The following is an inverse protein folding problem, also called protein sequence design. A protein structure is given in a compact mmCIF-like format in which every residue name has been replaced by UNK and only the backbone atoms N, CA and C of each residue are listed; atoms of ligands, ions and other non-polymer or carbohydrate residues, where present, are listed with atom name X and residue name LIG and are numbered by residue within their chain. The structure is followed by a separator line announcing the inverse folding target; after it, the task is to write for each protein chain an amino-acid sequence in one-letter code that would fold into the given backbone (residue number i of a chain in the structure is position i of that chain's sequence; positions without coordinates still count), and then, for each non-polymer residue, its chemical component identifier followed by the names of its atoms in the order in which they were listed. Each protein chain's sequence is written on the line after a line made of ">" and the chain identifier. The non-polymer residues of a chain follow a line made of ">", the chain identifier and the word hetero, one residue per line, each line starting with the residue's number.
data_IF_530112695847
#
_entry.id   IF_530112695847
#
_cell.length_a   1.000
_cell.length_b   1.000
_cell.length_c   1.000
_cell.angle_alpha   90.00
_cell.angle_beta   90.00
_cell.angle_gamma   90.00
#
_symmetry.space_group_name_H-M   'P 1'
#
loop_
_entity.id
_entity.type
_entity.pdbx_description
1 polymer ?
#
# COMPACT_ATOMS: atom_id res chain seq x y z
N UNK A 1 12.01 -5.07 10.02
CA UNK A 1 10.48 -4.80 10.62
C UNK A 1 10.35 -4.15 11.78
N UNK A 2 10.96 -4.81 12.58
CA UNK A 2 10.46 -3.67 14.18
C UNK A 2 11.34 -2.42 14.44
N UNK A 3 12.51 -2.61 14.24
CA UNK A 3 13.23 -1.66 14.07
C UNK A 3 12.16 -0.14 13.66
N UNK A 4 12.06 -0.22 11.85
CA UNK A 4 11.07 0.68 11.16
C UNK A 4 10.21 0.89 12.08
N UNK A 5 9.59 -0.02 12.65
CA UNK A 5 7.89 0.37 13.17
C UNK A 5 8.26 1.15 14.23
N UNK A 6 8.67 0.50 15.22
CA UNK A 6 9.10 0.79 16.96
C UNK A 6 10.01 1.44 17.63
N UNK A 7 11.35 1.03 16.45
CA UNK A 7 12.79 1.21 17.04
C UNK A 7 12.93 0.41 17.85
N UNK A 8 12.83 -0.82 17.69
CA UNK A 8 12.74 -2.10 18.50
C UNK A 8 11.96 -1.69 20.35
N UNK A 9 11.47 -1.33 20.62
CA UNK A 9 11.08 -0.24 21.56
C UNK A 9 9.69 -1.29 21.56
N UNK A 10 8.81 -1.16 23.13
CA UNK A 10 7.10 -1.47 22.92
C UNK A 10 6.60 -0.70 22.31
N UNK A 11 5.42 -1.06 21.41
CA UNK A 11 4.79 -0.81 20.59
C UNK A 11 4.09 0.58 20.63
N UNK A 12 3.37 0.37 21.93
CA UNK A 12 2.69 1.60 22.74
C UNK A 12 4.05 3.06 22.54
N UNK A 13 5.19 3.17 22.98
CA UNK A 13 6.00 4.00 22.72
C UNK A 13 6.76 4.27 21.83
N UNK A 14 7.38 3.32 20.91
CA UNK A 14 8.15 3.59 19.71
C UNK A 14 7.13 4.08 18.56
N UNK A 15 6.14 3.46 18.25
CA UNK A 15 4.77 3.98 17.30
C UNK A 15 5.13 5.37 17.66
N UNK A 16 4.15 6.15 18.57
CA UNK A 16 4.42 7.57 18.67
C UNK A 16 5.81 8.20 18.41
N UNK A 17 7.15 7.82 18.68
CA UNK A 17 8.22 8.43 18.04
C UNK A 17 8.54 8.23 16.72
N UNK A 18 7.89 7.25 16.12
CA UNK A 18 8.17 7.05 15.22
C UNK A 18 7.56 7.89 13.61
N UNK A 19 6.32 8.04 14.36
CA UNK A 19 5.16 8.79 13.99
C UNK A 19 5.71 10.21 14.11
N UNK A 20 6.15 10.80 15.03
CA UNK A 20 6.26 12.38 15.37
C UNK A 20 7.55 12.68 14.35
N UNK A 21 8.74 11.58 14.22
CA UNK A 21 10.18 11.51 13.34
C UNK A 21 9.30 11.75 11.90
N UNK A 22 8.66 11.14 10.97
CA UNK A 22 7.69 11.38 10.17
C UNK A 22 6.90 12.79 9.69
N UNK A 23 6.31 13.03 10.92
CA UNK A 23 6.24 14.61 10.64
C UNK A 23 6.63 15.54 10.41
N UNK A 24 8.42 15.24 11.40
CA UNK A 24 9.03 16.24 11.53
C UNK A 24 9.72 16.10 9.89
N UNK A 25 10.08 14.54 9.24
CA UNK A 25 10.87 14.37 8.16
C UNK A 25 9.53 15.19 6.99
N UNK A 26 8.52 15.11 7.05
CA UNK A 26 7.69 15.70 5.89
C UNK A 26 7.76 16.96 5.96
N UNK A 27 7.75 17.78 6.78
CA UNK A 27 7.78 18.87 7.07
C UNK A 27 9.23 19.58 6.34
N UNK A 28 10.12 18.66 6.91
CA UNK A 28 11.63 18.76 6.22
C UNK A 28 11.73 18.53 4.47
N UNK A 29 10.98 17.72 4.18
CA UNK A 29 11.10 17.37 2.82
C UNK A 29 10.29 18.56 1.87
N UNK A 30 8.86 18.95 2.60
CA UNK A 30 8.04 20.00 1.83
C UNK A 30 8.78 21.23 1.69
N UNK A 31 9.90 21.79 3.03
CA UNK A 31 10.48 23.26 3.64
C UNK A 31 11.20 22.64 2.19
N UNK A 32 12.32 21.67 1.99
CA UNK A 32 13.35 21.48 1.23
C UNK A 32 12.50 21.05 -0.28
N UNK A 33 11.98 21.33 -0.57
CA UNK A 33 10.88 21.58 -1.76
C UNK A 33 11.02 23.05 -2.45
N UNK A 34 10.76 23.73 -1.40
CA UNK A 34 10.75 25.19 -1.46
C UNK A 34 12.16 25.92 -1.47
N UNK A 35 12.84 25.57 -0.98
CA UNK A 35 14.23 25.83 -1.14
C UNK A 35 14.99 25.64 -2.08
N UNK A 36 14.39 24.36 -3.09
CA UNK A 36 15.03 23.69 -4.19
C UNK A 36 15.14 24.84 -5.28
N UNK A 37 13.53 25.30 -5.20
CA UNK A 37 13.34 26.51 -6.20
C UNK A 37 14.31 27.71 -5.94
N UNK A 38 14.51 27.90 -7.57
CA UNK A 38 15.57 29.15 -7.01
C UNK A 38 14.28 30.43 -7.13
N UNK A 39 14.87 31.48 -6.23
CA UNK A 39 14.30 32.43 -6.09
C UNK A 39 13.57 33.68 -7.32
N UNK A 40 14.63 33.08 -8.80
CA UNK A 40 13.83 33.35 -9.84
C UNK A 40 12.86 32.58 -10.96
N UNK A 41 12.46 32.09 -10.54
CA UNK A 41 11.91 31.11 -11.26
C UNK A 41 11.57 31.02 -13.03
N UNK A 42 13.16 30.95 -13.74
CA UNK A 42 13.32 30.92 -15.40
C UNK A 42 13.24 29.78 -15.29
N UNK A 43 12.91 28.68 -16.90
CA UNK A 43 12.83 27.75 -16.84
C UNK A 43 15.04 27.20 -16.91
N UNK A 44 15.42 28.09 -17.58
CA UNK A 44 17.15 27.83 -17.27
C UNK A 44 17.85 27.64 -16.24
N UNK A 45 17.04 28.40 -15.00
CA UNK A 45 17.10 28.44 -13.80
C UNK A 45 16.75 27.08 -12.92
N UNK A 46 15.74 26.59 -13.18
CA UNK A 46 15.20 25.71 -13.16
C UNK A 46 16.11 24.06 -13.64
N UNK A 47 15.86 23.91 -14.88
CA UNK A 47 17.38 22.81 -15.76
C UNK A 47 18.97 23.11 -14.94
N UNK A 48 18.73 23.84 -14.61
CA UNK A 48 20.05 23.79 -13.70
C UNK A 48 20.30 22.92 -12.36
N UNK A 49 18.94 22.64 -11.62
CA UNK A 49 19.09 22.29 -9.97
C UNK A 49 18.85 20.78 -10.59
N UNK A 50 18.55 19.99 -12.15
CA UNK A 50 19.06 18.97 -12.06
C UNK A 50 20.27 18.37 -12.55
N UNK A 51 21.14 19.76 -13.05
CA UNK A 51 22.49 19.38 -13.19
C UNK A 51 23.57 19.22 -12.04
N UNK A 52 23.97 18.11 -12.76
CA UNK A 52 25.34 17.56 -11.85
C UNK A 52 26.84 18.20 -11.85
N UNK A 53 27.62 18.97 -11.51
CA UNK A 53 28.73 19.63 -11.75
C UNK A 53 29.74 18.20 -11.20
N UNK A 54 29.98 17.35 -11.87
CA UNK A 54 30.81 16.62 -11.30
C UNK A 54 32.14 16.77 -11.66
N UNK A 55 32.86 17.86 -12.00
CA UNK A 55 33.89 17.95 -12.00
C UNK A 55 34.52 19.50 -11.19
N UNK A 56 33.49 19.76 -10.25
CA UNK A 56 33.78 20.67 -9.13
C UNK A 56 34.59 20.22 -7.94
N UNK A 57 34.37 21.09 -7.20
CA UNK A 57 34.60 20.46 -5.84
C UNK A 57 34.02 19.30 -4.92
N UNK A 58 34.07 18.63 -3.68
CA UNK A 58 33.56 17.49 -3.51
C UNK A 58 32.30 17.81 -2.55
N UNK A 59 31.92 19.08 -2.08
CA UNK A 59 31.28 19.96 -1.87
C UNK A 59 30.29 20.72 -2.68
N UNK A 60 30.25 20.90 -3.08
CA UNK A 60 29.47 21.33 -4.67
C UNK A 60 28.78 20.24 -5.33
N UNK A 61 29.65 19.14 -5.54
CA UNK A 61 29.14 17.49 -6.19
C UNK A 61 28.34 16.66 -5.31
N UNK A 62 28.35 17.37 -4.49
CA UNK A 62 27.58 16.29 -2.87
C UNK A 62 26.14 17.20 -2.66
N UNK A 63 26.13 18.37 -2.66
CA UNK A 63 25.01 19.23 -3.12
C UNK A 63 24.59 19.43 -4.22
N UNK A 64 24.75 19.27 -5.37
CA UNK A 64 24.39 19.01 -6.68
C UNK A 64 23.31 17.41 -6.34
N UNK A 65 24.11 16.53 -5.80
CA UNK A 65 23.36 15.00 -5.36
C UNK A 65 22.50 15.27 -5.13
N UNK A 66 22.30 15.96 -4.08
CA UNK A 66 21.49 15.81 -2.87
C UNK A 66 20.16 16.19 -3.60
N UNK A 67 20.12 17.62 -3.78
CA UNK A 67 19.07 18.14 -5.07
C UNK A 67 18.59 17.57 -5.95
N UNK A 68 19.55 16.87 -6.80
CA UNK A 68 18.70 16.32 -7.74
C UNK A 68 18.52 14.89 -7.73
N UNK A 69 18.94 13.89 -6.99
CA UNK A 69 18.46 13.08 -6.03
C UNK A 69 17.08 12.76 -4.91
N UNK A 70 17.54 14.40 -4.17
CA UNK A 70 16.35 14.51 -3.36
C UNK A 70 14.43 15.08 -3.88
N UNK A 71 14.93 15.67 -5.43
CA UNK A 71 14.02 16.03 -6.27
C UNK A 71 12.93 14.82 -6.46
N UNK A 72 13.71 14.07 -7.41
CA UNK A 72 13.24 12.47 -7.84
C UNK A 72 12.70 11.95 -6.81
N UNK A 73 13.40 11.46 -5.63
CA UNK A 73 12.77 10.70 -4.54
C UNK A 73 11.70 11.30 -3.83
N UNK A 74 11.52 12.85 -3.88
CA UNK A 74 10.83 13.25 -2.62
C UNK A 74 9.50 12.80 -2.93
N UNK A 75 8.46 13.06 -4.26
CA UNK A 75 7.32 11.93 -4.02
C UNK A 75 7.00 10.68 -3.55
N UNK A 76 8.29 10.00 -3.71
CA UNK A 76 7.71 8.74 -3.10
C UNK A 76 8.08 8.62 -1.46
N UNK A 77 9.12 9.49 -1.24
CA UNK A 77 8.93 9.95 0.52
C UNK A 77 7.69 10.28 1.21
N UNK A 78 7.17 11.75 0.15
CA UNK A 78 5.70 11.92 0.77
C UNK A 78 4.81 10.52 0.94
N UNK A 79 4.67 10.33 -0.31
CA UNK A 79 3.78 9.30 -0.32
C UNK A 79 3.71 8.19 1.15
N UNK A 80 5.30 7.75 1.27
CA UNK A 80 5.36 6.81 2.18
C UNK A 80 5.31 7.27 3.44
N UNK A 81 5.45 8.63 3.05
CA UNK A 81 5.27 9.31 4.92
C UNK A 81 4.00 9.68 5.31
N UNK A 82 3.32 9.93 4.42
CA UNK A 82 1.85 9.92 4.70
C UNK A 82 1.07 8.81 4.94
N UNK A 83 1.58 7.99 4.09
CA UNK A 83 0.53 6.04 4.34
C UNK A 83 1.08 5.87 5.30
N UNK A 84 2.33 5.82 5.76
CA UNK A 84 3.33 5.38 7.38
C UNK A 84 2.44 5.98 8.45
N UNK A 85 2.03 7.55 8.56
CA UNK A 85 1.38 8.10 9.54
C UNK A 85 -0.12 7.31 9.65
N UNK A 86 -0.62 6.64 8.89
CA UNK A 86 -1.62 5.41 9.57
C UNK A 86 -1.35 4.18 10.41
N UNK A 87 -0.25 3.89 10.30
CA UNK A 87 -0.08 2.84 11.39
C UNK A 87 0.50 3.40 12.64
N UNK A 88 0.95 4.59 12.62
CA UNK A 88 1.56 5.77 13.62
C UNK A 88 0.33 5.67 14.70
N UNK A 89 -0.37 6.64 14.17
CA UNK A 89 -2.06 7.46 14.96
C UNK A 89 -2.67 6.68 13.94
N UNK A 90 -3.49 6.63 14.97
CA UNK A 90 -4.55 5.95 14.62
C UNK A 90 -6.18 6.92 14.15
N UNK A 91 -6.37 8.01 15.33
CA UNK A 91 -6.94 9.25 15.04
C UNK A 91 -6.78 9.40 13.76
N UNK A 92 -5.50 10.16 13.07
CA UNK A 92 -4.94 9.99 12.11
C UNK A 92 -5.73 9.34 10.68
N UNK A 93 -5.36 7.86 10.81
CA UNK A 93 -6.11 6.73 10.09
C UNK A 93 -7.46 7.06 10.21
N UNK A 94 -8.39 7.48 10.82
CA UNK A 94 -9.55 7.11 11.18
C UNK A 94 -10.48 8.99 10.34
N UNK A 95 -9.62 10.02 10.53
CA UNK A 95 -9.70 11.39 9.96
C UNK A 95 -9.44 10.59 8.30
N UNK A 96 -8.49 10.16 8.15
CA UNK A 96 -8.27 10.46 6.80
C UNK A 96 -9.12 9.21 5.88
N UNK A 97 -9.71 8.01 6.70
CA UNK A 97 -10.47 7.42 6.68
C UNK A 97 -11.76 7.70 5.90
N UNK A 98 -12.38 8.99 6.79
CA UNK A 98 -13.52 9.44 6.82
C UNK A 98 -13.51 10.56 5.46
N UNK A 99 -12.82 10.90 4.93
CA UNK A 99 -12.11 11.78 3.89
C UNK A 99 -12.15 11.02 2.59
N UNK A 100 -11.48 9.86 2.66
CA UNK A 100 -11.47 8.43 1.45
C UNK A 100 -12.85 8.07 1.60
N UNK A 101 -13.64 8.41 2.29
CA UNK A 101 -15.25 7.67 2.65
C UNK A 101 -14.80 6.40 2.72
N UNK A 102 -13.97 6.01 3.10
CA UNK A 102 -13.80 3.86 2.78
C UNK A 102 -12.60 3.77 4.55
N UNK A 103 -13.15 2.59 5.53
CA UNK A 103 -12.09 2.48 6.35
C UNK A 103 -10.97 1.83 5.87
N UNK A 104 -9.72 2.39 6.37
CA UNK A 104 -8.54 2.22 6.02
C UNK A 104 -7.79 0.71 7.30
N UNK A 105 -7.32 -0.03 6.71
CA UNK A 105 -6.79 -1.41 7.21
C UNK A 105 -8.36 -1.99 8.06
N UNK A 106 -9.36 -2.02 6.97
CA UNK A 106 -10.61 -3.03 7.28
C UNK A 106 -10.23 -4.52 7.88
N UNK A 107 -10.41 -5.08 8.63
CA UNK A 107 -10.23 -6.16 9.12
C UNK A 107 -11.35 -7.07 9.31
N UNK A 108 -12.44 -6.73 9.07
CA UNK A 108 -13.76 -7.37 8.95
C UNK A 108 -13.75 -8.10 7.99
N UNK A 109 -14.25 -9.17 8.60
CA UNK A 109 -14.88 -10.20 7.30
C UNK A 109 -16.36 -9.97 7.14
N UNK A 110 -16.63 -9.78 5.96
CA UNK A 110 -17.77 -10.13 5.68
C UNK A 110 -19.00 -11.35 6.64
N UNK A 111 -20.28 -10.37 6.82
CA UNK A 111 -21.01 -11.73 7.71
C UNK A 111 -21.76 -12.07 6.42
N UNK A 112 -21.54 -13.73 6.22
CA UNK A 112 -22.68 -14.55 5.67
C UNK A 112 -23.30 -15.33 6.35
N UNK A 113 -24.78 -15.47 6.21
CA UNK A 113 -25.63 -16.17 7.09
C UNK A 113 -25.23 -17.58 5.89
N UNK A 114 -24.63 -18.25 6.52
CA UNK A 114 -23.86 -19.44 5.73
C UNK A 114 -24.72 -20.70 6.80
N UNK A 115 -25.26 -21.46 5.72
CA UNK A 115 -25.95 -22.87 6.90
C UNK A 115 -24.35 -23.58 7.34
N UNK A 116 -24.60 -23.57 8.42
CA UNK A 116 -23.70 -24.49 9.33
C UNK A 116 -23.88 -26.00 9.29
N UNK A 117 -24.78 -26.55 8.86
CA UNK A 117 -24.71 -28.07 8.75
C UNK A 117 -23.59 -28.78 8.53
N UNK A 118 -23.83 -30.11 8.89
CA UNK A 118 -22.71 -31.15 8.48
C UNK A 118 -22.53 -31.47 7.24
N UNK A 119 -21.95 -30.19 6.33
CA UNK A 119 -21.72 -30.58 4.74
C UNK A 119 -20.29 -30.37 4.51
N UNK A 120 -20.27 -31.52 4.11
CA UNK A 120 -18.76 -32.30 3.25
C UNK A 120 -17.95 -31.12 2.79
N UNK A 121 -16.84 -30.74 3.69
CA UNK A 121 -16.24 -29.53 3.00
C UNK A 121 -15.40 -30.15 1.78
N UNK A 122 -15.30 -29.25 0.67
CA UNK A 122 -14.48 -29.05 -0.37
C UNK A 122 -13.36 -28.84 -0.56
N UNK A 123 -12.56 -29.80 -1.50
CA UNK A 123 -11.53 -30.18 -1.82
C UNK A 123 -11.08 -28.80 -2.09
N UNK A 124 -9.92 -28.68 -2.09
CA UNK A 124 -9.08 -27.69 -2.71
C UNK A 124 -8.79 -27.39 -4.21
N UNK A 125 -8.81 -28.72 -4.85
CA UNK A 125 -9.38 -28.59 -5.92
C UNK A 125 -10.72 -28.16 -6.82
N UNK A 126 -11.53 -28.45 -6.49
CA UNK A 126 -13.07 -28.44 -5.94
C UNK A 126 -13.40 -26.45 -5.99
N UNK A 127 -12.48 -26.03 -4.81
CA UNK A 127 -12.63 -24.40 -4.47
C UNK A 127 -12.23 -24.02 -5.70
N UNK A 128 -10.70 -23.95 -5.98
CA UNK A 128 -10.18 -23.53 -7.16
C UNK A 128 -10.51 -23.63 -8.39
N UNK A 129 -11.14 -24.58 -8.82
CA UNK A 129 -12.11 -24.64 -10.15
C UNK A 129 -12.88 -23.76 -10.37
N UNK A 130 -13.67 -23.48 -8.74
CA UNK A 130 -15.02 -22.47 -8.83
C UNK A 130 -14.05 -21.22 -8.74
N UNK A 131 -13.15 -21.26 -8.13
CA UNK A 131 -12.55 -19.74 -8.22
C UNK A 131 -12.37 -19.48 -10.06
N UNK A 132 -11.79 -20.20 -10.53
CA UNK A 132 -11.26 -19.90 -11.98
C UNK A 132 -12.49 -20.20 -12.92
N UNK A 133 -13.30 -20.13 -12.21
CA UNK A 133 -14.82 -20.28 -13.74
C UNK A 133 -15.10 -18.73 -13.11
N UNK A 134 -15.46 -18.13 -12.30
CA UNK A 134 -15.67 -17.32 -11.63
C UNK A 134 -14.94 -16.34 -12.36
N UNK A 135 -13.54 -16.23 -12.09
CA UNK A 135 -12.53 -15.45 -12.09
C UNK A 135 -11.58 -15.54 -13.72
N UNK A 136 -12.25 -15.67 -14.83
CA UNK A 136 -11.29 -16.36 -16.09
C UNK A 136 -10.09 -15.20 -16.07
N UNK A 137 -8.74 -15.18 -15.29
CA UNK A 137 -7.69 -14.67 -15.85
C UNK A 137 -6.95 -15.47 -14.95
N UNK A 138 -5.45 -15.52 -15.45
CA UNK A 138 -4.51 -15.51 -14.48
C UNK A 138 -3.78 -14.56 -13.39
N UNK A 139 -3.22 -15.75 -12.34
CA UNK A 139 -2.89 -15.34 -11.01
C UNK A 139 -2.81 -15.64 -10.04
N UNK A 140 -2.35 -14.89 -9.21
CA UNK A 140 -1.70 -15.53 -7.82
C UNK A 140 -3.09 -15.68 -6.72
N UNK A 141 -2.50 -16.86 -6.20
CA UNK A 141 -4.02 -17.36 -5.25
C UNK A 141 -4.08 -17.42 -4.22
N UNK A 142 -4.64 -16.83 -2.92
CA UNK A 142 -4.29 -17.44 -1.47
C UNK A 142 -5.55 -17.69 -1.06
N UNK A 143 -6.01 -18.32 -0.56
CA UNK A 143 -6.96 -19.75 0.12
C UNK A 143 -6.98 -19.24 1.63
N UNK A 144 -8.21 -18.94 2.12
CA UNK A 144 -8.21 -18.62 4.00
C UNK A 144 -9.19 -19.88 4.07
N UNK A 145 -9.15 -20.81 4.38
CA UNK A 145 -9.83 -22.20 4.40
C UNK A 145 -11.07 -21.71 6.01
N UNK A 146 -12.25 -22.15 5.67
CA UNK A 146 -12.97 -21.77 7.05
C UNK A 146 -12.63 -22.27 8.51
N UNK A 147 -12.91 -21.27 9.31
CA UNK A 147 -12.17 -21.24 10.78
C UNK A 147 -13.03 -20.70 11.87
N UNK A 148 -12.60 -20.51 12.75
CA UNK A 148 -13.57 -19.65 13.46
C UNK A 148 -13.82 -18.07 13.99
N UNK A 149 -12.99 -17.61 12.71
CA UNK A 149 -13.30 -15.83 12.10
C UNK A 149 -14.39 -16.10 10.82
N UNK A 150 -14.56 -17.00 10.08
CA UNK A 150 -15.06 -16.80 9.00
C UNK A 150 -15.98 -18.25 8.64
N UNK A 151 -16.56 -18.75 8.69
CA UNK A 151 -17.53 -20.17 8.09
C UNK A 151 -17.11 -20.37 7.13
N UNK A 152 -16.36 -19.73 6.06
CA UNK A 152 -16.81 -20.22 4.49
C UNK A 152 -14.94 -19.99 4.22
N UNK A 153 -14.93 -20.20 2.60
CA UNK A 153 -13.56 -19.71 2.05
C UNK A 153 -13.65 -18.38 1.59
N UNK A 154 -12.66 -17.72 1.84
CA UNK A 154 -12.06 -16.79 1.06
C UNK A 154 -11.35 -16.64 0.51
N UNK A 155 -11.54 -16.56 -0.77
CA UNK A 155 -10.35 -17.00 -1.90
C UNK A 155 -9.67 -15.92 -2.84
N UNK A 156 -8.55 -15.25 -2.48
CA UNK A 156 -8.44 -13.88 -3.35
C UNK A 156 -7.50 -14.46 -4.69
N UNK A 157 -7.75 -13.64 -5.55
CA UNK A 157 -7.26 -13.75 -6.68
C UNK A 157 -6.60 -12.94 -7.21
N UNK A 158 -5.27 -12.47 -7.33
CA UNK A 158 -4.46 -11.33 -7.55
C UNK A 158 -4.33 -11.19 -9.04
N UNK A 159 -5.02 -10.28 -9.78
CA UNK A 159 -5.27 -9.33 -11.33
C UNK A 159 -4.05 -8.78 -11.75
N UNK A 160 -3.28 -9.82 -12.46
CA UNK A 160 -1.59 -9.08 -12.93
C UNK A 160 -1.60 -8.45 -13.75
N UNK A 161 -3.21 -8.38 -14.92
CA UNK A 161 -3.50 -7.66 -16.01
C UNK A 161 -4.12 -6.48 -15.39
N UNK A 162 -4.36 -6.50 -14.70
CA UNK A 162 -4.46 -4.65 -13.78
C UNK A 162 -3.42 -3.71 -13.83
N UNK A 163 -4.18 -2.32 -13.38
CA UNK A 163 -3.43 -1.07 -13.48
C UNK A 163 -2.15 -1.40 -12.45
N UNK A 164 -2.23 -2.68 -11.27
CA UNK A 164 -1.20 -2.84 -10.52
C UNK A 164 -1.32 -4.45 -9.80
N UNK A 165 -0.21 -4.88 -9.91
CA UNK A 165 -0.49 -6.40 -9.60
C UNK A 165 -0.92 -6.77 -8.65
N UNK A 166 -0.80 -6.01 -7.66
CA UNK A 166 -1.18 -6.21 -6.13
C UNK A 166 -3.14 -6.03 -6.20
N UNK A 167 -3.48 -5.29 -6.80
CA UNK A 167 -5.16 -5.40 -6.69
C UNK A 167 -5.70 -6.93 -6.99
N UNK A 168 -6.40 -7.16 -6.16
CA UNK A 168 -7.31 -8.77 -6.25
C UNK A 168 -8.68 -8.54 -6.11
N UNK A 169 -9.20 -9.42 -6.88
CA UNK A 169 -10.38 -10.08 -6.51
C UNK A 169 -11.12 -11.06 -5.53
N UNK A 170 -12.12 -10.83 -4.85
CA UNK A 170 -12.58 -11.84 -3.80
C UNK A 170 -13.61 -13.13 -4.15
N UNK A 171 -13.35 -13.98 -3.67
CA UNK A 171 -14.52 -14.57 -3.88
C UNK A 171 -14.86 -16.09 -2.53
N UNK A 172 -16.00 -15.46 -2.19
CA UNK A 172 -16.31 -16.20 -1.21
C UNK A 172 -17.35 -17.61 -1.06
N UNK A 173 -16.81 -18.16 -0.87
CA UNK A 173 -17.40 -19.89 -0.85
C UNK A 173 -17.57 -20.63 0.50
N UNK A 174 -19.02 -21.29 0.31
CA UNK A 174 -19.19 -22.27 1.25
C UNK A 174 -18.25 -23.07 1.68
N UNK A 175 -18.71 -24.05 2.49
CA UNK A 175 -18.44 -24.71 3.31
C UNK A 175 -18.12 -26.07 1.62
N UNK A 176 -19.40 -26.14 1.59
CA UNK A 176 -19.40 -27.07 0.06
C UNK A 176 -18.89 -26.83 -1.39
N UNK A 177 -18.53 -25.55 -1.22
CA UNK A 177 -17.57 -24.88 -2.66
C UNK A 177 -18.80 -24.39 -3.26
N UNK A 178 -19.87 -23.83 -2.69
CA UNK A 178 -20.76 -23.21 -3.32
C UNK A 178 -20.32 -21.76 -3.70
N UNK A 179 -20.78 -20.61 -4.44
CA UNK A 179 -20.37 -19.59 -4.15
C UNK A 179 -20.97 -18.99 -3.52
N UNK A 180 -20.86 -17.75 -2.82
CA UNK A 180 -21.73 -16.97 -1.71
C UNK A 180 -21.52 -15.99 -2.51
N UNK A 181 -20.59 -15.06 -2.96
CA UNK A 181 -20.19 -14.04 -2.97
C UNK A 181 -19.00 -13.55 -3.93
N UNK A 182 -19.19 -12.70 -4.85
CA UNK A 182 -17.85 -12.03 -5.80
C UNK A 182 -17.24 -11.03 -5.94
N UNK A 183 -16.60 -10.17 -4.93
CA UNK A 183 -16.33 -8.81 -5.12
C UNK A 183 -14.78 -8.72 -5.92
N UNK A 184 -15.40 -7.93 -6.95
CA UNK A 184 -14.20 -7.62 -8.01
C UNK A 184 -13.76 -6.07 -7.53
N UNK A 185 -12.31 -5.90 -7.25
CA UNK A 185 -11.74 -4.77 -7.20
C UNK A 185 -11.86 -3.76 -8.00
N UNK A 186 -12.52 -3.60 -9.23
CA UNK A 186 -13.42 -2.75 -10.30
C UNK A 186 -14.20 -1.57 -9.56
N UNK A 187 -15.43 -2.97 -8.77
CA UNK A 187 -16.68 -2.76 -8.25
C UNK A 187 -16.57 -1.58 -7.57
N UNK A 188 -15.47 -2.16 -6.44
CA UNK A 188 -15.52 -1.22 -5.50
C UNK A 188 -15.72 0.83 -5.60
N UNK A 189 -16.24 1.50 -4.63
CA UNK A 189 -16.43 2.40 -4.29
C UNK A 189 -14.60 3.09 -4.07
N UNK A 190 -14.37 3.97 -5.52
CA UNK A 190 -12.89 4.86 -5.18
C UNK A 190 -12.24 4.78 -4.00
N UNK A 191 -13.16 5.04 -2.89
CA UNK A 191 -13.01 4.98 -1.83
C UNK A 191 -11.90 3.68 -1.23
N UNK A 192 -12.47 2.75 -0.95
CA UNK A 192 -12.39 1.16 -1.04
C UNK A 192 -10.68 1.13 -1.57
N UNK A 193 -11.00 1.47 -3.34
CA UNK A 193 -10.21 0.93 -3.92
C UNK A 193 -8.70 1.74 -3.12
N UNK A 194 -8.54 3.23 -3.02
CA UNK A 194 -7.97 3.62 -2.31
C UNK A 194 -7.09 3.33 -0.91
N UNK A 195 -8.53 2.86 -0.51
CA UNK A 195 -7.65 2.05 1.42
C UNK A 195 -6.98 0.94 0.82
N UNK A 196 -7.34 0.35 -0.07
CA UNK A 196 -6.72 -0.93 0.02
C UNK A 196 -5.63 -0.95 -0.85
N UNK A 197 -4.90 0.18 -1.34
CA UNK A 197 -4.09 0.46 -2.12
C UNK A 197 -2.65 1.12 -0.90
N UNK A 198 -3.10 1.84 0.22
CA UNK A 198 -2.49 2.36 1.00
C UNK A 198 -1.01 1.60 1.55
N UNK A 199 -1.32 0.14 2.06
CA UNK A 199 0.21 -0.51 2.06
C UNK A 199 0.62 -0.80 1.11
N UNK A 200 0.79 -1.15 -0.35
CA UNK A 200 1.22 -1.34 -1.21
C UNK A 200 1.93 0.25 -1.43
N UNK A 201 1.79 1.25 -1.73
CA UNK A 201 2.13 2.47 -1.81
C UNK A 201 2.78 2.17 -0.87
N UNK A 202 2.67 2.28 0.18
CA UNK A 202 3.86 2.00 1.42
C UNK A 202 5.22 1.41 1.46
N UNK A 203 4.60 -0.20 1.21
CA UNK A 203 5.89 -0.78 1.42
C UNK A 203 6.64 -0.55 -0.42
N UNK A 204 6.06 0.08 -1.84
CA UNK A 204 6.67 0.19 -2.68
C UNK A 204 6.00 -0.87 -3.68
N UNK A 205 5.18 -1.83 -3.20
CA UNK A 205 4.40 -2.96 -4.23
C UNK A 205 3.71 -2.50 -5.18
N UNK A 206 3.42 -1.15 -5.13
CA UNK A 206 2.17 -1.13 -5.85
C UNK A 206 2.27 -1.53 -7.69
N UNK A 207 3.27 -1.17 -8.23
CA UNK A 207 4.11 -2.01 -9.46
C UNK A 207 4.57 -3.24 -9.30
N UNK A 208 4.61 -3.83 -8.03
CA UNK A 208 5.09 -5.10 -8.00
C UNK A 208 6.89 -5.05 -7.91
N UNK A 209 7.64 -5.86 -8.61
CA UNK A 209 9.30 -6.09 -8.04
C UNK A 209 9.92 -4.60 -8.70
N UNK A 210 9.36 -4.01 -9.49
CA UNK A 210 10.04 -2.98 -10.26
C UNK A 210 9.66 -1.39 -9.51
N UNK A 211 8.74 -1.42 -8.63
CA UNK A 211 8.99 -0.17 -7.70
C UNK A 211 9.58 -0.39 -6.45
N UNK A 212 9.12 -1.71 -6.01
CA UNK A 212 9.63 -2.55 -4.77
C UNK A 212 11.27 -1.85 -4.99
N UNK A 213 12.18 -2.72 -5.91
CA UNK A 213 13.75 -2.28 -6.29
C UNK A 213 13.94 -0.39 -6.21
N UNK A 214 12.80 0.66 -6.62
CA UNK A 214 13.20 1.92 -6.34
C UNK A 214 12.31 2.10 -4.95
N UNK A 215 11.88 1.72 -4.52
CA UNK A 215 11.66 2.06 -2.87
C UNK A 215 12.93 1.71 -1.89
N UNK A 216 13.25 0.09 -2.74
CA UNK A 216 14.96 -0.18 -1.20
C UNK A 216 16.07 0.69 -1.95
N UNK A 217 16.19 1.56 -2.39
CA UNK A 217 17.01 2.27 -3.43
C UNK A 217 17.27 3.61 -2.37
#
# INVERSE_FOLDING_TARGET
>A
FKMHRWLLLDSAIGRPIVGVATIIFLILAVTGLVLWFPKKVKWKNVKSGFKIKTKANWKRVNHDLHNTLGFYSLIFVVIMGITGLCWSFEGYREGLSKVIGAEIFNRSSPEYQVDMSDEKMATLPEVLSTVNTELDYAGEVSVSLPGGRSPYYSVRKYNTANFSPVTYDVVYLSKAGAVIDVEKFSDKPLGMQIASLIKPLHTGEIYGYFSKIISDL
#
